data_IF_737115699904
#
_entry.id   IF_737115699904
#
_cell.length_a   1.000
_cell.length_b   1.000
_cell.length_c   1.000
_cell.angle_alpha   90.00
_cell.angle_beta   90.00
_cell.angle_gamma   90.00
#
_symmetry.space_group_name_H-M   'P 1'
#
loop_
_entity.id
_entity.type
_entity.pdbx_description
1 polymer ?
#
# COMPACT_ATOMS: atom_id res chain seq x y z
N UNK A 1 15.17 14.73 -4.68
CA UNK A 1 14.87 14.87 -3.52
C UNK A 1 13.67 13.29 -3.74
N UNK A 2 13.66 12.24 -2.76
CA UNK A 2 12.95 11.11 -2.52
C UNK A 2 11.72 11.57 -2.39
N UNK A 3 10.65 11.26 -2.58
CA UNK A 3 9.17 11.32 -2.52
C UNK A 3 8.88 10.26 -1.80
N UNK A 4 8.04 10.67 -0.69
CA UNK A 4 7.72 9.70 -0.02
C UNK A 4 6.15 10.12 0.79
N UNK A 5 5.69 10.78 -0.14
CA UNK A 5 4.14 10.55 0.10
C UNK A 5 3.27 11.14 -1.14
N UNK A 6 2.03 11.14 -1.21
CA UNK A 6 1.46 10.58 -2.47
C UNK A 6 -0.28 10.89 -1.76
N UNK A 7 -0.67 11.48 -2.80
CA UNK A 7 -1.99 11.63 -2.82
C UNK A 7 -3.21 10.85 -3.86
N UNK A 8 -4.20 10.20 -3.60
CA UNK A 8 -4.75 9.56 -4.36
C UNK A 8 -6.30 9.89 -4.16
N UNK A 9 -7.27 9.66 -5.50
CA UNK A 9 -8.51 9.92 -4.83
C UNK A 9 -8.64 8.48 -5.31
N UNK A 10 -10.29 8.19 -4.65
CA UNK A 10 -10.64 6.79 -4.37
C UNK A 10 -12.50 7.21 -3.95
N UNK A 11 -13.41 6.84 -5.02
CA UNK A 11 -14.51 7.35 -4.74
C UNK A 11 -14.89 6.14 -3.45
N UNK A 12 -15.82 6.56 -2.42
CA UNK A 12 -16.02 6.27 -1.21
C UNK A 12 -17.69 6.55 -1.53
N UNK A 13 -18.58 5.68 -1.69
CA UNK A 13 -19.93 5.46 -1.51
C UNK A 13 -20.39 6.39 -2.85
N UNK A 14 -19.44 6.52 -3.75
CA UNK A 14 -19.73 7.24 -5.17
C UNK A 14 -19.61 8.68 -4.90
N UNK A 15 -18.59 9.01 -3.62
CA UNK A 15 -17.91 10.50 -3.49
C UNK A 15 -16.40 10.43 -3.99
N UNK A 16 -16.01 10.91 -4.29
CA UNK A 16 -14.52 11.08 -4.81
C UNK A 16 -13.97 11.28 -3.09
N UNK A 17 -13.15 11.15 -2.37
CA UNK A 17 -12.50 11.15 -1.57
C UNK A 17 -10.63 11.27 -1.92
N UNK A 18 -9.53 11.79 -1.14
CA UNK A 18 -8.51 12.19 -1.21
C UNK A 18 -7.95 11.03 -0.39
N UNK A 19 -6.99 10.53 -0.09
CA UNK A 19 -6.22 9.71 0.25
C UNK A 19 -4.54 9.91 0.19
N UNK A 20 -4.28 10.01 1.83
CA UNK A 20 -2.29 10.33 1.95
C UNK A 20 -1.96 8.93 1.81
N UNK A 21 -1.34 8.49 0.86
CA UNK A 21 -0.13 7.10 1.15
C UNK A 21 0.61 8.34 1.75
N UNK A 22 1.92 7.21 2.82
CA UNK A 22 3.51 7.25 3.20
C UNK A 22 3.89 6.52 3.25
N UNK A 23 4.57 6.56 2.41
CA UNK A 23 5.88 5.27 1.85
C UNK A 23 6.01 4.79 3.17
N UNK A 24 6.06 3.39 3.04
CA UNK A 24 6.60 2.41 4.07
C UNK A 24 7.83 2.12 4.29
N UNK A 25 8.24 2.22 5.83
CA UNK A 25 9.29 2.22 6.18
C UNK A 25 10.63 1.33 5.66
N UNK A 26 11.56 1.38 6.01
CA UNK A 26 12.36 0.14 5.37
C UNK A 26 11.85 -1.25 5.95
N UNK A 27 11.81 -1.33 7.45
CA UNK A 27 11.33 -2.44 7.50
C UNK A 27 9.97 -3.15 7.44
N UNK A 28 9.13 -2.15 7.12
CA UNK A 28 7.92 -2.66 6.87
C UNK A 28 7.73 -2.94 5.20
N UNK A 29 8.92 -2.15 4.67
CA UNK A 29 9.01 -2.36 3.13
C UNK A 29 9.72 -3.74 3.04
N UNK A 30 10.58 -4.00 3.77
CA UNK A 30 10.98 -5.31 3.88
C UNK A 30 10.65 -6.71 4.18
N UNK A 31 10.10 -6.44 4.78
CA UNK A 31 8.55 -7.46 5.09
C UNK A 31 7.41 -7.81 3.99
N UNK A 32 7.28 -6.82 3.47
CA UNK A 32 6.65 -6.61 2.27
C UNK A 32 6.84 -7.39 0.92
N UNK A 33 8.24 -6.77 1.09
CA UNK A 33 8.72 -7.74 -0.28
C UNK A 33 9.07 -9.37 -0.11
N UNK A 34 9.60 -9.85 1.61
CA UNK A 34 9.95 -11.06 1.70
C UNK A 34 8.04 -11.82 1.27
N UNK A 35 7.17 -10.98 1.82
CA UNK A 35 5.56 -11.92 1.55
C UNK A 35 5.67 -11.60 0.19
N UNK A 36 6.23 -11.35 -0.49
CA UNK A 36 5.63 -10.90 -2.13
C UNK A 36 6.87 -11.91 -2.99
N UNK A 37 8.04 -12.71 -2.03
CA UNK A 37 8.79 -12.88 -3.45
C UNK A 37 8.15 -14.31 -3.76
N UNK A 38 7.01 -14.71 -3.96
CA UNK A 38 6.36 -15.55 -4.98
C UNK A 38 5.47 -15.00 -6.10
N UNK A 39 5.73 -13.44 -5.89
CA UNK A 39 4.63 -13.30 -6.88
C UNK A 39 5.01 -12.93 -8.58
N UNK A 40 4.44 -12.82 -9.43
CA UNK A 40 5.40 -12.77 -10.30
C UNK A 40 5.22 -11.78 -10.84
N UNK A 41 6.60 -11.45 -11.70
CA UNK A 41 7.59 -9.93 -11.80
C UNK A 41 6.40 -8.92 -12.78
N UNK A 42 5.67 -9.74 -13.55
CA UNK A 42 5.07 -8.55 -14.51
C UNK A 42 3.76 -8.20 -13.58
N UNK A 43 3.36 -7.83 -12.42
CA UNK A 43 2.14 -7.42 -11.55
C UNK A 43 1.68 -6.68 -12.38
N UNK A 44 -0.03 -6.56 -12.43
CA UNK A 44 -0.20 -5.39 -12.12
C UNK A 44 -0.97 -5.65 -11.34
N UNK A 45 -2.40 -4.47 -11.50
CA UNK A 45 -3.20 -4.98 -10.05
C UNK A 45 -3.94 -5.71 -9.71
N UNK A 46 -4.59 -6.74 -10.75
CA UNK A 46 -5.04 -7.79 -10.76
C UNK A 46 -4.25 -9.28 -10.15
N UNK A 47 -2.96 -8.88 -10.64
CA UNK A 47 -2.16 -9.90 -10.20
C UNK A 47 -1.85 -9.63 -8.29
N UNK A 48 -1.87 -8.33 -8.19
CA UNK A 48 -1.68 -8.22 -6.90
C UNK A 48 -2.39 -8.22 -5.87
N UNK A 49 -3.72 -8.21 -6.62
CA UNK A 49 -5.30 -8.14 -5.74
C UNK A 49 -5.21 -9.60 -5.97
N UNK A 50 -4.72 -10.57 -6.66
CA UNK A 50 -4.95 -12.26 -6.64
C UNK A 50 -4.02 -12.44 -5.49
N UNK A 51 -2.62 -12.36 -5.75
CA UNK A 51 -1.83 -12.69 -4.74
C UNK A 51 -2.04 -12.09 -3.09
N UNK A 52 -2.45 -11.06 -3.11
CA UNK A 52 -2.99 -10.54 -1.59
C UNK A 52 -4.17 -11.33 -1.02
N UNK A 53 -4.89 -11.76 -2.09
CA UNK A 53 -6.27 -12.57 -1.44
C UNK A 53 -6.27 -13.79 -1.52
N UNK A 54 -5.15 -14.51 -1.95
CA UNK A 54 -4.11 -15.94 -1.52
C UNK A 54 -3.49 -16.10 -0.11
N UNK A 55 -3.41 -14.99 0.09
CA UNK A 55 -2.51 -14.78 1.31
C UNK A 55 -3.26 -15.59 2.50
N UNK A 56 -2.13 -16.17 3.74
CA UNK A 56 -3.65 -16.69 5.01
C UNK A 56 -4.19 -15.78 5.39
N UNK A 57 -5.02 -16.00 6.29
CA UNK A 57 -5.86 -15.19 6.99
C UNK A 57 -4.76 -13.65 7.83
N UNK A 58 -4.05 -14.83 8.67
CA UNK A 58 -2.93 -13.26 9.29
C UNK A 58 -1.77 -12.91 8.69
N UNK A 59 -1.63 -13.74 7.30
CA UNK A 59 -0.54 -12.90 6.64
C UNK A 59 -1.25 -11.37 6.05
N UNK A 60 -2.47 -11.81 5.51
CA UNK A 60 -3.53 -10.58 5.21
C UNK A 60 -4.41 -9.46 5.65
N UNK A 61 -4.34 -9.98 7.26
CA UNK A 61 -4.24 -9.00 8.35
C UNK A 61 -3.77 -7.98 7.98
N UNK A 62 -1.97 -9.06 8.33
CA UNK A 62 -0.84 -8.08 8.69
C UNK A 62 -0.54 -6.95 7.45
N UNK A 63 -0.51 -7.88 6.49
CA UNK A 63 -0.30 -6.83 5.21
C UNK A 63 -0.86 -5.70 5.26
N UNK A 64 -2.43 -5.86 5.46
CA UNK A 64 -3.72 -4.51 5.41
C UNK A 64 -3.37 -3.46 6.58
N UNK A 65 -2.88 -4.07 7.77
CA UNK A 65 -2.38 -3.47 8.69
C UNK A 65 -1.75 -2.57 8.52
N UNK A 66 -0.74 -3.39 7.84
CA UNK A 66 0.62 -2.23 7.87
C UNK A 66 -0.07 -1.06 6.88
N UNK A 67 -0.11 -1.55 5.72
CA UNK A 67 -0.53 -0.44 4.52
C UNK A 67 -1.77 0.75 5.15
N UNK A 68 -2.54 0.21 5.73
CA UNK A 68 -3.66 1.37 6.20
C UNK A 68 -2.99 1.86 7.40
N UNK A 69 -2.13 1.39 7.79
CA UNK A 69 -1.71 2.66 8.81
C UNK A 69 -0.98 3.68 8.24
N UNK A 70 -0.18 3.44 7.09
CA UNK A 70 0.55 4.30 6.16
C UNK A 70 -0.29 5.31 5.63
N UNK A 71 -1.73 5.12 5.34
CA UNK A 71 -3.10 5.63 4.82
C UNK A 71 -3.46 7.37 5.58
N UNK A 72 -3.52 7.99 5.05
CA UNK A 72 -4.76 9.22 5.70
C UNK A 72 -5.80 9.53 4.79
N UNK A 73 -7.07 9.82 5.25
CA UNK A 73 -8.07 10.65 4.25
C UNK A 73 -8.09 11.74 4.65
N UNK A 74 -8.42 12.25 3.91
CA UNK A 74 -9.06 13.69 3.88
C UNK A 74 -10.49 14.36 4.69
N UNK A 75 -10.42 14.94 5.47
CA UNK A 75 -11.47 15.29 5.85
C UNK A 75 -12.05 16.77 6.14
N UNK A 76 -12.93 17.37 6.51
CA UNK A 76 -13.42 19.08 6.69
C UNK A 76 -12.48 19.18 7.60
N UNK A 77 -11.68 18.57 8.50
CA UNK A 77 -11.13 19.03 9.71
C UNK A 77 -9.36 18.87 9.22
N UNK A 78 -8.95 18.17 8.28
CA UNK A 78 -7.73 18.12 7.71
C UNK A 78 -7.77 16.18 7.75
N UNK A 79 -6.43 16.15 7.87
CA UNK A 79 -5.92 14.30 7.37
C UNK A 79 -5.81 13.94 8.47
N UNK A 80 -6.70 12.84 8.92
CA UNK A 80 -6.63 11.48 9.65
C UNK A 80 -5.94 10.62 9.38
N UNK A 81 -5.45 9.51 10.05
CA UNK A 81 -4.65 8.60 9.59
C UNK A 81 -6.46 7.53 9.48
N UNK A 82 -5.88 6.54 8.76
CA UNK A 82 -7.11 5.65 8.39
C UNK A 82 -7.02 4.56 9.99
N UNK A 83 -5.71 4.04 9.76
CA UNK A 83 -5.30 3.05 11.02
C UNK A 83 -4.12 3.74 12.01
N UNK A 84 -4.17 3.31 13.38
CA UNK A 84 -3.20 3.80 14.28
C UNK A 84 -2.91 2.36 15.08
N UNK A 85 -2.18 2.12 15.04
CA UNK A 85 -1.11 1.00 15.97
C UNK A 85 -2.62 -0.21 15.95
N UNK A 86 -3.40 -0.99 14.65
CA UNK A 86 -4.08 -1.47 14.52
C UNK A 86 -5.38 -1.21 14.66
N UNK A 87 -5.39 -0.51 15.14
CA UNK A 87 -6.68 0.17 15.76
C UNK A 87 -7.55 1.22 14.39
N UNK A 88 -8.90 1.31 13.62
CA UNK A 88 -10.02 2.19 13.09
C UNK A 88 -9.25 3.41 13.60
N UNK A 89 -8.79 4.37 13.37
CA UNK A 89 -9.01 6.01 13.49
C UNK A 89 -10.10 6.33 12.71
N UNK A 90 -10.39 6.12 11.34
CA UNK A 90 -11.42 5.89 10.80
C UNK A 90 -11.96 5.04 10.17
N UNK A 91 -13.26 5.34 11.47
CA UNK A 91 -13.82 3.76 11.64
C UNK A 91 -14.71 3.33 10.93
N UNK A 92 -15.29 4.46 9.45
CA UNK A 92 -16.02 4.38 8.35
C UNK A 92 -15.48 3.62 7.50
N UNK A 93 -14.49 3.54 7.16
CA UNK A 93 -13.55 2.46 6.66
C UNK A 93 -13.92 0.92 7.09
N UNK A 94 -14.34 0.28 8.18
CA UNK A 94 -14.10 -0.65 8.67
C UNK A 94 -14.50 -2.02 7.89
N UNK A 95 -15.98 -1.22 7.31
CA UNK A 95 -16.82 -2.09 6.83
C UNK A 95 -16.40 -2.07 5.16
N UNK A 96 -15.59 -1.42 4.67
CA UNK A 96 -15.47 -1.10 2.90
C UNK A 96 -14.12 -1.68 2.42
N UNK A 97 -14.56 -2.87 2.16
CA UNK A 97 -12.93 -3.94 1.68
C UNK A 97 -12.99 -3.16 0.48
N UNK A 98 -13.85 -2.80 -0.56
CA UNK A 98 -13.00 -2.26 -1.71
C UNK A 98 -11.95 -1.37 -1.70
N UNK A 99 -12.42 -0.10 -0.53
CA UNK A 99 -11.79 0.87 -0.45
C UNK A 99 -10.08 0.53 0.18
N UNK A 100 -10.31 -0.54 1.46
CA UNK A 100 -9.31 -0.99 1.79
C UNK A 100 -8.29 -1.61 0.94
N UNK A 101 -8.52 -2.99 0.34
CA UNK A 101 -7.83 -3.25 -0.37
C UNK A 101 -7.35 -2.49 -1.61
N UNK A 102 -7.94 -1.60 -1.83
CA UNK A 102 -7.52 -0.48 -3.14
C UNK A 102 -6.18 0.51 -2.42
N UNK A 103 -6.17 0.77 -1.41
CA UNK A 103 -5.34 1.43 -0.46
C UNK A 103 -4.10 0.59 -0.27
N UNK A 104 -4.36 -0.38 -0.18
CA UNK A 104 -3.31 -1.81 -0.16
C UNK A 104 -2.22 -2.32 -1.34
N UNK A 105 -3.38 -2.35 -2.09
CA UNK A 105 -2.55 -2.42 -2.98
C UNK A 105 -1.88 -0.88 -3.54
N UNK A 106 -2.33 -0.09 -3.98
CA UNK A 106 -1.57 1.38 -4.00
C UNK A 106 -0.18 1.42 -3.07
N UNK A 107 -0.39 0.93 -1.73
CA UNK A 107 1.41 1.12 -1.10
C UNK A 107 1.61 -0.39 -1.55
N UNK A 108 1.29 -1.46 -1.99
CA UNK A 108 2.02 -2.44 -2.34
C UNK A 108 3.33 -2.48 -3.96
N UNK A 109 1.95 -1.58 -4.83
CA UNK A 109 2.49 -1.34 -5.67
C UNK A 109 3.75 -0.24 -5.99
N UNK A 110 3.23 0.92 -5.55
CA UNK A 110 4.34 2.05 -4.70
C UNK A 110 5.88 1.28 -4.48
N UNK A 111 5.43 0.53 -3.46
CA UNK A 111 6.84 -0.37 -2.90
C UNK A 111 7.24 -1.17 -3.81
N UNK A 112 6.91 -2.12 -4.60
CA UNK A 112 7.80 -2.58 -5.45
C UNK A 112 7.95 -1.85 -6.67
N UNK A 113 7.58 -0.25 -7.04
CA UNK A 113 7.89 0.24 -7.92
C UNK A 113 9.43 0.43 -7.57
N UNK A 114 9.51 1.32 -6.57
CA UNK A 114 11.06 1.98 -5.86
C UNK A 114 11.63 0.61 -5.89
N UNK A 115 11.57 -0.29 -5.61
CA UNK A 115 12.19 -1.00 -5.48
C UNK A 115 13.39 -2.09 -6.67
N UNK A 116 11.98 -1.96 -7.16
CA UNK A 116 12.21 -2.76 -9.06
C UNK A 116 12.75 -1.68 -9.72
N UNK A 117 13.00 -0.16 -9.12
CA UNK A 117 13.49 0.62 -10.49
C UNK A 117 12.45 1.30 -10.94
N UNK A 118 11.38 1.41 -10.79
CA UNK A 118 10.05 2.08 -11.43
C UNK A 118 10.62 2.98 -12.52
N UNK A 119 11.17 3.27 -13.23
CA UNK A 119 11.51 3.95 -14.19
C UNK A 119 12.40 3.07 -15.20
N UNK A 120 12.15 1.61 -15.10
CA UNK A 120 13.04 1.15 -16.23
C UNK A 120 14.34 0.28 -15.42
N UNK A 121 15.30 0.72 -16.18
CA UNK A 121 16.70 0.04 -15.98
C UNK A 121 16.97 0.44 -14.51
N UNK A 122 16.76 1.17 -13.35
CA UNK A 122 17.19 1.03 -12.26
C UNK A 122 17.82 -0.18 -11.66
N UNK A 123 19.18 -0.13 -11.56
CA UNK A 123 19.51 -0.99 -10.21
C UNK A 123 19.46 -0.56 -8.82
N UNK A 124 19.52 -1.68 -7.83
CA UNK A 124 19.11 -1.14 -6.61
C UNK A 124 20.81 -0.91 -6.51
N UNK A 125 21.35 -0.23 -5.62
CA UNK A 125 22.31 0.07 -5.14
C UNK A 125 23.20 -1.14 -4.63
N UNK A 126 24.22 -0.96 -5.11
CA UNK A 126 25.31 -2.57 -5.20
C UNK A 126 24.82 -3.17 -5.91
N UNK A 127 24.02 -3.73 -6.45
CA UNK A 127 23.74 -4.52 -7.13
C UNK A 127 23.85 -4.54 -8.88
N UNK A 128 25.24 -5.37 -9.38
CA UNK A 128 25.34 -5.21 -10.29
C UNK A 128 24.75 -5.29 -11.44
N UNK A 129 24.73 -4.76 -12.81
CA UNK A 129 23.61 -5.70 -13.84
C UNK A 129 22.26 -5.04 -13.48
N UNK A 130 21.76 -4.72 -12.54
CA UNK A 130 20.79 -5.07 -12.51
C UNK A 130 19.56 -4.10 -12.92
#
# INVERSE_FOLDING_TARGET
MREIEKTISIPVEGKPMDFRLTKLDAFSGASLLRMLSGMPKDSGDDSVLGFITSLSEPELRSLMTTCLQHCEVLLPAGWMPVMTRGEWTYPELEHDTAVCLKLTIEEVLWTLEGFFGGGGSTSLPGIPGS
#
